data_IF_385125342160
#
_entry.id   IF_385125342160
#
_cell.length_a   1.000
_cell.length_b   1.000
_cell.length_c   1.000
_cell.angle_alpha   90.00
_cell.angle_beta   90.00
_cell.angle_gamma   90.00
#
_symmetry.space_group_name_H-M   'P 1'
#
loop_
_entity.id
_entity.type
_entity.pdbx_description
1 polymer ?
#
# COMPACT_ATOMS: atom_id res chain seq x y z
N UNK A 1 -22.00 1.78 -7.03
CA UNK A 1 -20.97 0.53 -8.14
C UNK A 1 -21.52 0.06 -8.83
N UNK A 2 -22.28 -1.06 -8.29
CA UNK A 2 -22.87 -2.17 -9.42
C UNK A 2 -23.89 -1.81 -10.23
N UNK A 3 -24.60 -1.50 -9.51
CA UNK A 3 -25.90 -0.82 -10.51
C UNK A 3 -25.87 0.37 -11.82
N UNK A 4 -24.31 0.91 -11.30
CA UNK A 4 -23.83 1.57 -12.15
C UNK A 4 -22.71 1.16 -13.78
N UNK A 5 -22.39 -0.09 -12.99
CA UNK A 5 -21.52 -1.05 -13.97
C UNK A 5 -20.19 -0.37 -13.88
N UNK A 6 -20.04 0.02 -12.67
CA UNK A 6 -18.21 0.98 -12.70
C UNK A 6 -18.00 1.25 -11.02
N UNK A 7 -16.79 0.89 -10.83
CA UNK A 7 -16.42 1.44 -9.89
C UNK A 7 -14.68 1.03 -9.68
N UNK A 8 -14.14 1.92 -8.66
CA UNK A 8 -12.63 1.52 -8.24
C UNK A 8 -12.56 1.60 -6.82
N UNK A 9 -12.30 0.97 -6.28
CA UNK A 9 -12.02 0.39 -4.63
C UNK A 9 -10.01 0.95 -4.54
N UNK A 10 -9.66 1.55 -3.38
CA UNK A 10 -8.21 1.60 -3.44
C UNK A 10 -8.08 1.35 -2.27
N UNK A 11 -7.20 0.24 -1.84
CA UNK A 11 -7.72 0.29 -0.29
C UNK A 11 -5.90 0.57 -0.05
N UNK A 12 -5.70 1.38 1.49
CA UNK A 12 -4.26 1.72 1.62
C UNK A 12 -3.59 0.32 2.54
N UNK A 13 -2.92 -0.44 1.96
CA UNK A 13 -2.30 -1.07 2.96
C UNK A 13 -0.61 -0.10 3.79
N UNK A 14 -0.25 -1.62 4.04
CA UNK A 14 1.22 -1.05 4.13
C UNK A 14 2.02 -1.93 3.67
N UNK A 15 3.60 -1.51 3.37
CA UNK A 15 4.53 -3.23 3.38
C UNK A 15 4.86 -3.67 5.12
N UNK A 16 4.61 -3.68 5.75
CA UNK A 16 4.46 -4.16 6.97
C UNK A 16 2.97 -5.33 6.98
N UNK A 17 2.27 -5.01 5.96
CA UNK A 17 1.50 -6.43 5.92
C UNK A 17 1.62 -7.23 4.73
N UNK A 18 2.84 -6.84 4.34
CA UNK A 18 3.78 -7.63 2.98
C UNK A 18 4.70 -8.69 3.72
N UNK A 19 5.57 -8.17 4.36
CA UNK A 19 6.88 -8.47 4.86
C UNK A 19 6.63 -8.87 6.64
N UNK A 20 5.62 -8.09 7.45
CA UNK A 20 5.78 -8.46 8.51
C UNK A 20 6.64 -7.42 9.10
N UNK A 21 6.31 -6.96 10.31
CA UNK A 21 7.07 -5.91 11.63
C UNK A 21 7.16 -6.19 12.94
N UNK A 22 8.36 -6.52 13.68
CA UNK A 22 8.70 -7.05 14.63
C UNK A 22 7.97 -5.95 15.34
N UNK A 23 7.29 -6.59 16.50
CA UNK A 23 6.54 -5.52 18.01
C UNK A 23 5.56 -4.83 17.15
N UNK A 24 5.02 -4.81 15.82
CA UNK A 24 3.85 -4.54 15.08
C UNK A 24 2.60 -5.90 14.63
N UNK A 25 2.52 -6.41 15.81
CA UNK A 25 2.26 -7.82 14.74
C UNK A 25 0.70 -7.62 14.60
N UNK A 26 -0.26 -6.61 15.30
CA UNK A 26 -1.87 -6.31 15.23
C UNK A 26 -1.42 -5.66 13.85
N UNK A 27 -1.05 -4.23 13.99
CA UNK A 27 -1.04 -3.66 12.75
C UNK A 27 -0.29 -4.53 11.53
N UNK A 28 0.91 -5.31 11.57
CA UNK A 28 0.64 -6.30 10.25
C UNK A 28 -0.04 -7.06 10.00
N UNK A 29 -1.15 -7.63 11.20
CA UNK A 29 -2.02 -8.76 10.68
C UNK A 29 -3.42 -7.79 10.56
N UNK A 30 -3.54 -6.57 10.37
CA UNK A 30 -4.84 -5.71 9.74
C UNK A 30 -4.26 -5.31 8.63
N UNK A 31 -3.31 -5.11 7.99
CA UNK A 31 -2.30 -4.65 6.57
C UNK A 31 -2.53 -5.92 6.09
N UNK A 32 -2.39 -6.83 6.59
CA UNK A 32 -2.16 -8.01 5.88
C UNK A 32 -3.31 -8.26 5.17
N UNK A 33 -4.57 -8.40 6.07
CA UNK A 33 -6.07 -8.67 5.89
C UNK A 33 -6.68 -7.47 4.37
N UNK A 34 -6.22 -6.58 4.52
CA UNK A 34 -6.56 -6.26 3.34
C UNK A 34 -5.91 -6.41 2.11
N UNK A 35 -4.83 -7.26 2.43
CA UNK A 35 -4.37 -7.74 0.82
C UNK A 35 -5.57 -8.72 0.21
N UNK A 36 -5.71 -9.81 1.35
CA UNK A 36 -6.91 -10.63 1.10
C UNK A 36 -7.91 -10.04 0.62
N UNK A 37 -8.58 -9.51 1.45
CA UNK A 37 -10.29 -8.62 1.02
C UNK A 37 -10.08 -7.93 -0.07
N UNK A 38 -8.72 -7.60 -0.64
CA UNK A 38 -8.54 -6.84 -1.99
C UNK A 38 -8.95 -7.87 -2.90
N UNK A 39 -8.37 -9.24 -2.97
CA UNK A 39 -8.34 -10.40 -3.97
C UNK A 39 -9.39 -11.11 -3.57
N UNK A 40 -10.23 -11.24 -2.83
CA UNK A 40 -11.58 -11.60 -2.70
C UNK A 40 -12.94 -10.75 -3.23
N UNK A 41 -12.74 -9.72 -3.03
CA UNK A 41 -13.32 -8.35 -3.43
C UNK A 41 -13.45 -8.40 -5.03
N UNK A 42 -12.22 -8.26 -5.19
CA UNK A 42 -12.04 -7.97 -7.13
C UNK A 42 -12.36 -9.43 -7.90
N UNK A 43 -12.45 -10.48 -7.25
CA UNK A 43 -13.41 -11.75 -7.91
C UNK A 43 -14.71 -11.54 -7.80
N UNK A 44 -15.11 -11.16 -6.71
CA UNK A 44 -16.34 -10.89 -6.58
C UNK A 44 -17.21 -9.79 -7.38
N UNK A 45 -16.20 -8.86 -7.44
CA UNK A 45 -16.93 -7.58 -8.19
C UNK A 45 -16.55 -7.44 -9.85
N UNK A 46 -15.66 -7.85 -10.06
CA UNK A 46 -15.09 -8.14 -11.60
C UNK A 46 -16.25 -8.40 -12.69
N UNK A 47 -17.19 -8.80 -12.69
CA UNK A 47 -18.18 -8.78 -13.20
C UNK A 47 -18.92 -7.54 -13.37
N UNK A 48 -18.79 -6.54 -12.39
CA UNK A 48 -19.72 -5.16 -12.28
C UNK A 48 -18.85 -4.39 -12.91
N UNK A 49 -17.81 -4.62 -13.41
CA UNK A 49 -16.95 -3.57 -14.11
C UNK A 49 -16.13 -2.68 -13.11
N UNK A 50 -15.88 -3.50 -11.69
CA UNK A 50 -15.29 -2.78 -10.19
C UNK A 50 -14.23 -3.50 -10.00
N UNK A 51 -12.92 -2.36 -9.95
CA UNK A 51 -11.59 -2.88 -9.66
C UNK A 51 -11.48 -2.75 -8.29
N UNK A 52 -10.67 -3.68 -7.62
CA UNK A 52 -10.03 -3.29 -6.13
C UNK A 52 -8.52 -3.77 -6.10
N UNK A 53 -7.73 -2.68 -5.68
CA UNK A 53 -6.74 -3.05 -5.46
C UNK A 53 -6.11 -2.27 -4.05
N UNK A 54 -4.80 -2.54 -3.92
CA UNK A 54 -4.40 -2.34 -2.17
C UNK A 54 -2.86 -1.47 -2.96
N UNK A 55 -2.63 -0.44 -2.22
CA UNK A 55 -1.02 0.03 -2.28
C UNK A 55 -0.25 -0.14 -0.95
N UNK A 56 0.28 -0.58 -0.96
CA UNK A 56 1.09 -1.02 0.37
C UNK A 56 1.91 0.07 0.15
N UNK A 57 2.67 0.93 0.91
CA UNK A 57 3.65 2.36 1.21
C UNK A 57 4.29 1.36 1.92
N UNK A 58 5.69 1.94 1.33
CA UNK A 58 6.66 1.36 2.61
C UNK A 58 6.95 3.03 3.42
N UNK A 59 7.98 3.04 4.30
CA UNK A 59 7.99 4.63 5.09
C UNK A 59 7.78 6.01 4.15
N UNK A 60 6.59 6.41 4.83
CA UNK A 60 6.41 7.51 4.32
C UNK A 60 6.77 8.96 4.49
N UNK A 61 7.02 10.27 3.64
CA UNK A 61 7.72 11.39 4.93
C UNK A 61 6.17 11.79 5.13
N UNK A 62 5.95 11.44 6.37
CA UNK A 62 4.89 12.13 7.18
C UNK A 62 4.84 12.53 7.88
N UNK A 63 3.84 13.41 9.45
CA UNK A 63 4.37 13.64 10.86
C UNK A 63 3.93 12.34 11.17
N UNK A 64 3.02 11.31 10.90
CA UNK A 64 2.62 9.95 11.47
C UNK A 64 4.10 9.65 11.08
N UNK A 65 4.60 9.60 10.48
CA UNK A 65 5.58 8.43 10.49
C UNK A 65 7.08 9.10 10.82
N UNK A 66 7.17 10.33 10.89
CA UNK A 66 7.92 11.23 11.72
C UNK A 66 7.80 11.22 13.47
N UNK A 67 6.29 10.65 13.88
CA UNK A 67 6.31 10.43 15.18
C UNK A 67 6.56 8.57 15.36
N UNK A 68 6.66 8.15 15.05
CA UNK A 68 6.47 6.04 14.98
C UNK A 68 8.29 6.11 15.16
N UNK A 69 9.22 6.98 14.21
CA UNK A 69 10.79 7.21 14.65
C UNK A 69 10.69 7.76 15.73
N UNK A 70 10.22 8.90 16.51
CA UNK A 70 10.68 9.29 17.61
C UNK A 70 10.17 8.58 18.76
N UNK A 71 9.16 7.87 18.62
CA UNK A 71 9.03 6.62 19.26
C UNK A 71 9.80 4.96 19.45
N UNK A 72 10.47 4.83 18.23
CA UNK A 72 11.04 4.15 18.21
C UNK A 72 12.13 3.56 18.60
N UNK A 73 13.53 2.34 18.04
CA UNK A 73 14.45 2.25 18.21
C UNK A 73 15.33 3.08 17.46
N UNK A 74 15.15 3.18 16.38
CA UNK A 74 15.93 3.72 15.70
C UNK A 74 15.89 5.40 14.89
N UNK A 75 17.01 6.06 14.47
CA UNK A 75 16.73 7.02 13.96
C UNK A 75 16.26 6.81 12.63
N UNK A 76 15.72 8.52 12.03
CA UNK A 76 15.75 8.66 10.44
C UNK A 76 16.72 7.75 9.74
N UNK A 77 17.95 8.44 9.92
CA UNK A 77 19.19 8.23 9.29
C UNK A 77 19.64 6.49 9.20
N UNK A 78 19.06 6.20 10.14
CA UNK A 78 19.30 4.55 10.16
C UNK A 78 17.82 3.99 9.63
N UNK A 79 17.04 4.10 9.56
CA UNK A 79 15.93 3.75 8.57
C UNK A 79 16.28 3.72 7.29
N UNK A 80 16.77 5.26 6.47
CA UNK A 80 17.31 5.61 5.51
C UNK A 80 18.33 4.19 4.69
N UNK A 81 19.32 4.14 5.90
CA UNK A 81 20.23 3.15 5.38
C UNK A 81 19.76 1.66 4.83
N UNK A 82 18.37 1.46 5.51
CA UNK A 82 17.67 0.43 5.27
C UNK A 82 17.01 0.19 3.97
N UNK A 83 16.96 1.34 3.24
CA UNK A 83 16.02 1.65 2.10
C UNK A 83 16.83 1.18 0.93
N UNK A 84 16.97 0.96 0.22
CA UNK A 84 17.53 0.51 -1.15
C UNK A 84 17.67 1.99 -2.10
N UNK A 85 16.97 2.96 -2.45
CA UNK A 85 16.77 3.61 -2.30
C UNK A 85 17.00 5.56 -1.64
N UNK A 86 17.51 5.13 -0.53
CA UNK A 86 17.76 5.55 0.40
C UNK A 86 17.16 6.94 1.03
N UNK A 87 15.87 7.35 0.29
CA UNK A 87 14.80 8.03 0.88
C UNK A 87 13.71 7.79 1.56
N UNK A 88 12.80 8.27 1.94
CA UNK A 88 10.93 8.26 2.09
C UNK A 88 10.30 7.73 0.85
N UNK A 89 9.47 7.64 0.97
CA UNK A 89 8.48 7.94 -0.11
C UNK A 89 7.46 9.25 0.13
N UNK A 90 7.45 9.85 -0.62
CA UNK A 90 6.72 11.45 -0.76
C UNK A 90 4.97 10.88 -0.71
N UNK A 91 3.49 11.30 0.00
CA UNK A 91 2.38 11.54 -0.47
C UNK A 91 2.05 11.60 -1.65
N UNK A 92 3.00 12.79 -2.07
CA UNK A 92 2.28 12.41 -3.69
C UNK A 92 2.59 11.46 -4.72
N UNK A 93 3.77 10.81 -4.27
CA UNK A 93 3.75 9.22 -4.92
C UNK A 93 2.77 8.31 -4.99
N UNK A 94 2.00 8.59 -3.77
CA UNK A 94 0.92 7.31 -3.49
C UNK A 94 -0.43 8.05 -4.23
N UNK A 95 -0.54 9.71 -4.14
CA UNK A 95 -1.53 9.99 -4.45
C UNK A 95 -1.46 9.84 -6.27
N UNK A 96 0.42 9.91 -7.27
CA UNK A 96 -0.22 9.63 -8.15
C UNK A 96 -0.45 8.27 -8.35
N UNK A 97 -0.02 7.08 -7.90
CA UNK A 97 -0.50 5.99 -8.20
C UNK A 97 -1.99 5.65 -8.05
N UNK A 98 -2.50 6.55 -6.79
CA UNK A 98 -4.42 6.16 -6.58
C UNK A 98 -4.67 7.37 -8.15
N UNK A 99 -4.32 8.42 -8.73
CA UNK A 99 -5.14 8.80 -9.85
C UNK A 99 -4.59 8.19 -11.07
N UNK A 100 -3.64 7.48 -11.47
CA UNK A 100 -2.93 5.87 -11.87
C UNK A 100 -4.41 4.75 -11.72
N UNK A 101 -4.52 4.64 -11.12
CA UNK A 101 -5.46 3.45 -10.81
C UNK A 101 -6.78 3.66 -11.09
N UNK A 102 -7.14 4.71 -10.17
CA UNK A 102 -9.02 4.98 -10.95
C UNK A 102 -9.27 5.35 -12.18
N UNK A 103 -7.83 5.76 -13.64
CA UNK A 103 -8.17 5.84 -14.67
C UNK A 103 -8.59 4.58 -15.87
N UNK A 104 -9.23 5.30 -16.59
CA UNK A 104 -9.38 3.90 -17.82
C UNK A 104 -8.38 3.41 -17.77
N UNK A 105 -7.48 3.87 -18.22
CA UNK A 105 -6.18 3.48 -18.27
C UNK A 105 -5.56 2.40 -17.42
N UNK A 106 -6.11 2.20 -16.29
CA UNK A 106 -5.97 0.79 -15.16
C UNK A 106 -7.24 0.29 -15.18
N UNK A 107 -8.12 -0.35 -16.44
CA UNK A 107 -9.49 -0.59 -16.29
C UNK A 107 -8.86 -2.40 -16.25
N UNK A 108 -7.75 -2.86 -16.58
CA UNK A 108 -7.74 -4.02 -16.38
C UNK A 108 -6.36 -4.36 -15.14
N UNK A 109 -6.52 -3.48 -13.73
CA UNK A 109 -5.65 -3.77 -13.06
C UNK A 109 -6.95 -4.06 -11.84
N UNK A 110 -6.83 -5.15 -11.42
CA UNK A 110 -7.90 -5.60 -10.45
C UNK A 110 -7.10 -6.71 -9.52
N UNK A 111 -7.34 -6.71 -8.42
CA UNK A 111 -6.86 -7.64 -7.32
C UNK A 111 -5.25 -7.50 -6.72
N UNK A 112 -4.98 -6.51 -7.26
CA UNK A 112 -3.19 -6.37 -6.97
C UNK A 112 -2.83 -5.86 -5.84
N UNK A 113 -1.88 -6.21 -5.00
CA UNK A 113 -1.33 -5.19 -4.04
C UNK A 113 0.19 -4.89 -4.46
N UNK A 114 -0.08 -3.47 -5.17
CA UNK A 114 1.46 -2.14 -5.49
C UNK A 114 2.26 -2.20 -4.61
N UNK A 115 3.23 -2.55 -4.40
CA UNK A 115 4.32 -2.08 -3.01
C UNK A 115 5.06 -0.69 -3.95
N UNK A 116 4.78 -0.13 -2.92
CA UNK A 116 5.03 1.87 -3.18
C UNK A 116 5.97 1.85 -1.97
N UNK A 117 7.55 0.99 -1.96
CA UNK A 117 8.10 1.56 -1.31
C UNK A 117 9.85 1.57 -1.05
N UNK A 118 9.79 2.39 -2.36
CA UNK A 118 11.30 2.58 -2.21
C UNK A 118 12.50 1.60 -2.53
N UNK A 119 12.58 0.37 -2.97
CA UNK A 119 12.70 -0.88 -2.98
C UNK A 119 12.96 -1.87 -1.92
N UNK A 120 12.05 -1.49 -0.88
CA UNK A 120 11.99 -2.13 0.97
C UNK A 120 11.52 -3.41 0.44
N UNK A 121 10.58 -3.73 -0.29
CA UNK A 121 10.40 -5.13 -0.33
C UNK A 121 10.88 -5.63 -1.29
N UNK A 122 12.18 -5.43 -2.13
CA UNK A 122 12.72 -6.29 -3.45
C UNK A 122 13.09 -7.86 -3.16
N UNK A 123 12.40 -9.20 -3.73
CA UNK A 123 12.88 -10.44 -3.26
C UNK A 123 11.56 -11.04 -2.87
N UNK A 124 10.69 -10.31 -2.01
CA UNK A 124 10.00 -10.90 -1.19
C UNK A 124 8.49 -11.03 -2.19
#
# INVERSE_FOLDING_TARGET
>A
MKSQQWGKIINIGSISGVMGEAGASLYSSTKSGLIGLTKALALELAEYNITVNTINPGWVDTDLGSNSIEDGDFSKEEIIQCIPQRRFVEPKEIAALVKYLISDEAKGITGQGINLCAGLSVGI
#
